data_IF_113290090799
#
_entry.id   IF_113290090799
#
_cell.length_a   1.000
_cell.length_b   1.000
_cell.length_c   1.000
_cell.angle_alpha   90.00
_cell.angle_beta   90.00
_cell.angle_gamma   90.00
#
_symmetry.space_group_name_H-M   'P 1'
#
loop_
_entity.id
_entity.type
_entity.pdbx_description
1 polymer ?
#
# COMPACT_ATOMS: atom_id res chain seq x y z
N UNK A 1 5.78 39.66 32.87
CA UNK A 1 5.85 38.97 31.56
C UNK A 1 5.45 38.01 31.46
N UNK A 2 4.83 37.06 32.13
CA UNK A 2 3.23 36.45 31.01
C UNK A 2 3.82 35.16 30.11
N UNK A 3 3.21 33.86 30.59
CA UNK A 3 2.21 33.37 31.21
C UNK A 3 1.56 32.97 29.61
N UNK A 4 1.57 32.27 29.74
CA UNK A 4 0.21 30.95 29.49
C UNK A 4 0.60 29.41 29.63
N UNK A 5 0.05 29.05 30.72
CA UNK A 5 -0.59 27.41 30.97
C UNK A 5 -1.85 27.41 30.44
N UNK A 6 -1.94 26.10 30.65
CA UNK A 6 -3.62 26.14 30.85
C UNK A 6 -4.91 26.24 30.10
N UNK A 7 -5.52 25.62 29.41
CA UNK A 7 -6.89 24.60 29.72
C UNK A 7 -6.76 23.44 29.19
N UNK A 8 -6.54 22.46 29.90
CA UNK A 8 -7.07 21.06 30.20
C UNK A 8 -8.63 21.43 31.41
N UNK A 9 -9.61 21.22 31.09
CA UNK A 9 -10.38 20.41 31.73
C UNK A 9 -11.25 21.08 32.62
N UNK A 10 -12.41 21.86 32.74
CA UNK A 10 -13.40 21.29 33.59
C UNK A 10 -14.35 22.50 33.28
N UNK A 11 -15.74 21.89 33.11
CA UNK A 11 -17.05 21.87 34.08
C UNK A 11 -18.20 20.80 33.33
N UNK A 12 -18.53 20.18 35.00
CA UNK A 12 -19.62 19.07 34.69
C UNK A 12 -20.77 20.17 35.18
N UNK A 13 -22.10 20.27 34.88
CA UNK A 13 -23.03 20.50 35.55
C UNK A 13 -23.83 21.78 35.85
N UNK A 14 -25.24 22.10 35.15
CA UNK A 14 -26.31 22.74 35.48
C UNK A 14 -27.37 22.70 34.50
N UNK A 15 -28.11 21.54 34.78
CA UNK A 15 -29.42 21.47 35.02
C UNK A 15 -30.44 22.38 33.83
N UNK A 16 -31.42 21.18 33.72
CA UNK A 16 -32.80 21.17 33.40
C UNK A 16 -33.87 22.39 32.95
N UNK A 17 -34.55 22.30 31.93
CA UNK A 17 -36.20 22.66 31.82
C UNK A 17 -37.00 21.94 30.71
N UNK A 18 -37.64 21.57 30.57
CA UNK A 18 -38.23 20.38 30.25
C UNK A 18 -39.51 21.17 28.86
N UNK A 19 -39.57 21.07 27.78
CA UNK A 19 -40.78 20.73 26.76
C UNK A 19 -41.26 19.88 26.10
N UNK A 20 -42.61 19.05 26.22
CA UNK A 20 -43.14 18.03 24.89
C UNK A 20 -42.67 18.29 23.46
N UNK A 21 -42.51 17.04 22.81
CA UNK A 21 -42.89 16.89 21.01
C UNK A 21 -42.69 15.52 20.87
N UNK A 22 -44.12 14.46 20.91
CA UNK A 22 -44.08 13.97 20.13
C UNK A 22 -43.32 13.59 18.68
N UNK A 23 -42.20 12.38 18.19
CA UNK A 23 -41.82 12.10 17.23
C UNK A 23 -41.37 10.59 17.03
N UNK A 24 -41.99 9.96 16.73
CA UNK A 24 -41.72 8.51 16.75
C UNK A 24 -40.13 7.89 16.28
N UNK A 25 -39.40 7.55 16.88
CA UNK A 25 -37.93 6.94 16.95
C UNK A 25 -37.99 5.31 16.50
N UNK A 26 -38.01 5.29 15.35
CA UNK A 26 -37.56 3.70 14.65
C UNK A 26 -36.46 3.47 15.54
N UNK A 27 -36.71 1.94 15.74
CA UNK A 27 -35.39 1.54 16.57
C UNK A 27 -34.35 1.10 15.93
N UNK A 28 -33.31 2.59 16.68
CA UNK A 28 -31.65 2.31 16.03
C UNK A 28 -30.84 1.30 17.14
N UNK A 29 -31.24 0.38 16.71
CA UNK A 29 -30.53 -0.98 16.81
C UNK A 29 -30.24 -2.40 15.79
N UNK A 30 -29.74 -2.01 14.53
CA UNK A 30 -28.65 -2.81 13.84
C UNK A 30 -27.69 -2.57 14.48
N UNK A 31 -26.38 -3.61 14.87
CA UNK A 31 -25.40 -3.82 15.04
C UNK A 31 -24.42 -3.77 14.06
N UNK A 32 -24.01 -2.27 14.20
CA UNK A 32 -22.97 -1.82 13.25
C UNK A 32 -22.11 -3.04 12.94
N UNK A 33 -22.04 -3.52 12.28
CA UNK A 33 -21.19 -5.09 11.79
C UNK A 33 -19.79 -4.00 11.79
N UNK A 34 -19.09 -4.75 13.15
CA UNK A 34 -17.57 -4.18 13.84
C UNK A 34 -16.47 -4.48 13.00
N UNK A 35 -16.58 -3.53 12.27
CA UNK A 35 -14.89 -3.61 11.34
C UNK A 35 -13.92 -4.77 12.05
N UNK A 36 -13.77 -5.49 11.44
CA UNK A 36 -12.83 -6.71 11.60
C UNK A 36 -11.85 -6.31 11.30
N UNK A 37 -11.13 -5.88 12.12
CA UNK A 37 -9.44 -6.43 11.97
C UNK A 37 -8.86 -6.89 11.53
N UNK A 38 -8.97 -6.78 10.08
CA UNK A 38 -8.17 -8.16 9.04
C UNK A 38 -6.82 -8.24 10.09
N UNK A 39 -6.55 -9.66 10.47
CA UNK A 39 -5.28 -9.68 10.91
C UNK A 39 -4.31 -10.22 9.25
N UNK A 40 -3.24 -9.93 9.43
CA UNK A 40 -2.27 -10.63 8.01
C UNK A 40 -0.86 -10.84 8.71
N UNK A 41 -0.62 -12.14 8.22
CA UNK A 41 1.07 -12.37 8.14
C UNK A 41 1.74 -11.33 6.87
N UNK A 42 3.19 -11.57 7.51
CA UNK A 42 3.45 -10.79 6.91
C UNK A 42 5.02 -11.08 6.31
N UNK A 43 5.25 -11.37 4.91
CA UNK A 43 6.58 -11.79 4.48
C UNK A 43 7.61 -10.37 4.41
N UNK A 44 8.75 -10.64 4.97
CA UNK A 44 9.58 -9.54 4.85
C UNK A 44 10.87 -9.39 4.71
N UNK A 45 11.15 -8.40 3.64
CA UNK A 45 12.52 -8.13 3.13
C UNK A 45 13.28 -6.85 3.55
N UNK A 46 14.45 -7.19 4.30
CA UNK A 46 15.43 -6.11 5.01
C UNK A 46 16.46 -5.61 4.21
N UNK A 47 16.93 -4.53 4.45
CA UNK A 47 17.90 -3.87 3.55
C UNK A 47 18.30 -4.51 2.50
N UNK A 48 17.36 -4.70 1.80
CA UNK A 48 17.54 -5.21 0.48
C UNK A 48 18.36 -3.70 -0.63
N UNK A 49 19.57 -3.65 -1.04
CA UNK A 49 20.42 -3.03 -1.69
C UNK A 49 20.45 -3.20 -3.28
N UNK A 50 20.00 -2.74 -4.07
CA UNK A 50 20.01 -2.82 -5.47
C UNK A 50 20.66 -1.18 -6.36
N UNK A 51 21.19 -1.76 -7.45
CA UNK A 51 21.77 -0.48 -7.97
C UNK A 51 20.58 -0.16 -9.78
N UNK A 52 20.39 1.06 -9.43
CA UNK A 52 19.54 1.98 -10.41
C UNK A 52 20.09 3.26 -10.62
N UNK A 53 19.73 3.50 -12.12
CA UNK A 53 19.68 5.15 -12.65
C UNK A 53 18.21 6.03 -12.14
N UNK A 54 18.72 6.25 -11.18
CA UNK A 54 17.86 7.20 -10.48
C UNK A 54 17.55 8.66 -9.75
N UNK A 55 17.02 9.99 -10.68
CA UNK A 55 16.96 11.25 -9.98
C UNK A 55 16.42 11.94 -11.16
N UNK A 56 16.59 13.45 -10.59
CA UNK A 56 16.26 14.37 -11.79
C UNK A 56 17.44 15.47 -12.25
N UNK A 57 18.60 15.37 -11.26
CA UNK A 57 19.40 16.17 -11.10
C UNK A 57 20.54 15.66 -12.33
N UNK A 58 20.65 16.22 -13.22
CA UNK A 58 21.51 15.65 -14.60
C UNK A 58 22.66 15.19 -14.10
N UNK A 59 23.70 15.30 -12.83
CA UNK A 59 24.66 14.84 -12.72
C UNK A 59 24.39 13.22 -12.20
N UNK A 60 23.07 12.72 -11.67
CA UNK A 60 22.45 11.39 -11.35
C UNK A 60 22.10 10.45 -12.70
N UNK A 61 22.19 11.13 -14.07
CA UNK A 61 21.86 10.73 -15.16
C UNK A 61 22.73 9.36 -15.29
N UNK A 62 24.13 9.78 -15.11
CA UNK A 62 24.80 8.41 -15.93
C UNK A 62 25.32 7.34 -14.95
N UNK A 63 25.26 7.37 -13.80
CA UNK A 63 25.72 6.33 -13.00
C UNK A 63 24.42 5.78 -12.00
N UNK A 64 24.83 4.42 -12.36
CA UNK A 64 23.85 3.85 -10.64
C UNK A 64 24.48 3.74 -9.73
N UNK A 65 23.11 4.25 -9.09
CA UNK A 65 23.34 4.58 -7.22
C UNK A 65 22.55 3.39 -6.70
N UNK A 66 23.01 3.82 -5.19
CA UNK A 66 22.81 2.27 -4.28
C UNK A 66 21.33 2.89 -4.17
N UNK A 67 20.60 1.94 -3.90
CA UNK A 67 18.44 2.46 -3.35
C UNK A 67 18.36 1.40 -2.45
N UNK A 68 18.30 1.69 -1.79
CA UNK A 68 17.84 0.64 -0.17
C UNK A 68 16.53 0.51 0.09
N UNK A 69 15.99 -0.91 -0.33
CA UNK A 69 14.75 -1.61 0.20
C UNK A 69 14.19 -2.05 1.93
N UNK A 70 12.96 -1.43 2.46
CA UNK A 70 12.68 -2.48 2.98
C UNK A 70 11.29 -2.75 2.64
N UNK A 71 10.99 -4.15 2.59
CA UNK A 71 9.37 -4.48 2.12
C UNK A 71 8.71 -5.25 3.00
N UNK A 72 7.62 -4.87 3.89
CA UNK A 72 6.16 -5.91 4.06
C UNK A 72 5.30 -6.68 3.41
N UNK A 73 5.15 -7.68 3.55
CA UNK A 73 4.33 -8.03 1.96
C UNK A 73 3.27 -8.83 2.81
N UNK A 74 1.97 -8.36 3.05
CA UNK A 74 1.00 -8.77 3.76
C UNK A 74 -0.15 -10.12 3.25
N UNK A 75 -0.13 -11.23 3.59
CA UNK A 75 -1.41 -11.82 3.22
C UNK A 75 -2.40 -11.98 4.03
N UNK A 76 -3.46 -12.72 3.93
CA UNK A 76 -4.24 -13.60 4.64
C UNK A 76 -3.68 -14.23 6.01
N UNK A 77 -2.98 -15.11 5.31
CA UNK A 77 -2.37 -16.31 6.33
C UNK A 77 -1.06 -17.02 5.47
N UNK A 78 0.17 -17.35 6.07
CA UNK A 78 0.74 -17.97 5.41
C UNK A 78 0.78 -19.47 5.84
N UNK A 79 0.30 -20.41 4.89
CA UNK A 79 -0.11 -21.60 4.95
C UNK A 79 0.95 -22.23 5.01
N UNK A 80 2.40 -21.98 4.57
CA UNK A 80 3.65 -22.49 4.74
C UNK A 80 3.83 -23.04 5.94
N UNK A 81 3.40 -22.11 7.21
CA UNK A 81 3.69 -22.52 8.46
C UNK A 81 2.92 -24.23 8.91
N UNK A 82 1.84 -24.47 8.35
CA UNK A 82 1.65 -26.08 8.48
C UNK A 82 2.07 -26.66 7.36
N UNK A 83 2.03 -26.48 6.35
CA UNK A 83 1.94 -27.16 5.27
C UNK A 83 3.71 -27.82 4.72
N UNK A 84 4.71 -26.36 5.24
CA UNK A 84 5.84 -26.80 5.14
C UNK A 84 6.35 -26.97 3.22
N UNK A 85 5.32 -25.79 2.63
CA UNK A 85 5.51 -26.03 0.55
C UNK A 85 5.60 -24.26 0.85
N UNK A 86 6.77 -24.32 -0.54
CA UNK A 86 7.41 -23.29 -1.13
C UNK A 86 5.94 -22.38 -1.54
N UNK A 87 5.31 -23.41 -1.98
CA UNK A 87 4.03 -23.03 -3.18
C UNK A 87 2.82 -22.17 -2.31
N UNK A 88 2.82 -22.50 -0.78
CA UNK A 88 1.97 -21.82 0.14
C UNK A 88 2.72 -20.59 0.95
N UNK A 89 3.31 -19.84 0.11
CA UNK A 89 3.87 -18.77 0.89
C UNK A 89 4.21 -17.55 -0.28
N UNK A 90 4.95 -16.24 -0.20
CA UNK A 90 5.48 -15.51 -0.91
C UNK A 90 6.65 -16.02 -1.22
N UNK A 91 7.16 -16.64 -2.31
CA UNK A 91 8.38 -17.20 -2.41
C UNK A 91 9.57 -15.47 -2.99
N UNK A 92 10.10 -15.43 -1.38
CA UNK A 92 11.35 -13.90 -1.14
C UNK A 92 12.47 -14.11 -2.72
N UNK A 93 12.85 -15.41 -3.29
CA UNK A 93 13.59 -15.41 -4.00
C UNK A 93 13.65 -15.14 -5.38
N UNK A 94 12.21 -15.15 -5.74
CA UNK A 94 11.37 -15.09 -6.60
C UNK A 94 11.19 -13.43 -6.98
N UNK A 95 10.32 -12.99 -6.05
CA UNK A 95 10.17 -11.61 -5.49
C UNK A 95 11.55 -10.73 -5.29
N UNK A 96 12.89 -11.24 -4.58
CA UNK A 96 13.92 -10.93 -5.13
C UNK A 96 14.31 -10.44 -6.66
N UNK A 97 14.41 -11.34 -7.32
CA UNK A 97 14.51 -11.63 -8.64
C UNK A 97 13.93 -10.08 -9.94
N UNK A 98 12.64 -10.44 -9.39
CA UNK A 98 11.60 -9.36 -9.85
C UNK A 98 12.43 -8.25 -9.29
N UNK A 99 12.84 -8.19 -8.13
CA UNK A 99 13.03 -6.53 -8.17
C UNK A 99 14.13 -5.82 -9.02
N UNK A 100 14.96 -6.97 -8.91
CA UNK A 100 16.67 -6.33 -9.67
C UNK A 100 15.96 -6.26 -11.43
N UNK A 101 15.26 -7.16 -12.08
CA UNK A 101 14.42 -6.87 -12.97
C UNK A 101 13.82 -5.42 -13.37
N UNK A 102 13.20 -5.00 -12.37
CA UNK A 102 11.94 -3.81 -12.40
C UNK A 102 13.26 -2.47 -11.84
N UNK A 103 14.53 -2.47 -10.86
CA UNK A 103 15.67 -2.07 -10.88
C UNK A 103 16.30 -1.70 -12.64
N UNK A 104 16.98 -2.68 -13.46
CA UNK A 104 17.36 -2.38 -14.58
C UNK A 104 16.45 -1.72 -15.57
N UNK A 105 14.98 -1.67 -15.30
CA UNK A 105 14.10 -1.59 -16.34
C UNK A 105 13.03 -0.33 -16.42
N UNK A 106 13.10 -0.09 -14.58
CA UNK A 106 11.67 0.79 -14.53
C UNK A 106 11.26 2.22 -15.35
N UNK A 107 12.97 3.02 -15.79
CA UNK A 107 12.48 4.20 -16.47
C UNK A 107 11.90 5.50 -15.38
N UNK A 108 11.40 5.43 -14.24
CA UNK A 108 11.03 6.35 -13.46
C UNK A 108 12.30 6.72 -13.21
N UNK A 109 12.21 8.23 -12.69
CA UNK A 109 13.29 9.53 -11.97
C UNK A 109 12.88 9.31 -10.47
N UNK A 110 11.79 8.90 -10.23
CA UNK A 110 12.01 9.51 -8.73
C UNK A 110 11.08 8.11 -7.96
N UNK A 111 11.77 8.65 -6.75
CA UNK A 111 11.88 7.05 -5.78
C UNK A 111 9.97 6.46 -5.41
N UNK A 112 9.57 7.85 -5.35
CA UNK A 112 8.03 7.67 -5.08
C UNK A 112 7.26 6.96 -6.57
N UNK A 113 7.67 6.97 -7.25
CA UNK A 113 7.52 6.52 -8.44
C UNK A 113 7.76 4.94 -8.57
N UNK A 114 9.03 4.72 -8.26
CA UNK A 114 9.78 3.29 -8.34
C UNK A 114 8.74 2.68 -6.71
N UNK A 115 8.49 3.61 -5.94
CA UNK A 115 7.95 2.73 -4.68
C UNK A 115 6.66 2.21 -5.55
N UNK A 116 5.95 2.66 -5.83
CA UNK A 116 4.67 2.47 -6.45
C UNK A 116 4.85 1.35 -7.64
N UNK A 117 5.56 1.25 -8.15
CA UNK A 117 6.42 0.15 -9.15
C UNK A 117 6.40 -0.92 -8.34
N UNK A 118 6.96 -0.89 -7.75
CA UNK A 118 6.84 -1.95 -6.63
C UNK A 118 6.03 -2.81 -6.10
N UNK A 119 5.43 -1.49 -5.76
CA UNK A 119 3.79 -2.18 -4.97
C UNK A 119 3.14 -2.67 -5.43
N UNK A 120 3.21 -2.01 -6.61
CA UNK A 120 1.89 -2.61 -7.80
C UNK A 120 2.73 -3.95 -8.12
N UNK A 121 3.95 -4.17 -8.45
CA UNK A 121 4.40 -5.96 -8.74
C UNK A 121 4.07 -6.98 -7.75
N UNK A 122 4.17 -6.48 -6.54
CA UNK A 122 4.10 -7.13 -5.13
C UNK A 122 2.61 -7.97 -5.61
N UNK A 123 1.59 -6.68 -5.59
CA UNK A 123 0.31 -6.88 -5.52
C UNK A 123 -0.36 -7.34 -6.55
N UNK A 124 0.18 -7.23 -7.95
CA UNK A 124 0.05 -7.90 -8.97
C UNK A 124 0.23 -9.42 -9.80
N UNK A 125 2.22 -9.65 -9.02
CA UNK A 125 2.41 -10.62 -9.48
C UNK A 125 2.53 -11.60 -8.82
N UNK A 126 2.74 -11.48 -6.95
CA UNK A 126 3.05 -12.01 -5.54
C UNK A 126 1.69 -12.43 -4.98
N UNK A 127 0.60 -11.61 -5.34
CA UNK A 127 -1.06 -11.58 -5.12
C UNK A 127 -1.07 -10.93 -3.34
N UNK A 128 -0.05 -10.02 -2.87
CA UNK A 128 -0.14 -9.37 -1.70
C UNK A 128 -1.65 -8.79 -1.63
N UNK A 129 -2.09 -8.90 -0.34
CA UNK A 129 -3.22 -8.03 0.08
C UNK A 129 -3.00 -6.80 0.40
N UNK A 130 -1.84 -6.32 0.96
CA UNK A 130 -1.21 -5.21 1.48
C UNK A 130 0.14 -4.61 1.45
N UNK A 131 0.72 -4.38 0.93
CA UNK A 131 2.28 -3.67 0.95
C UNK A 131 2.78 -2.82 1.83
N UNK A 132 3.70 -2.56 2.13
CA UNK A 132 4.54 -1.20 2.87
C UNK A 132 5.78 -1.52 2.20
N UNK A 133 6.11 -0.72 1.56
CA UNK A 133 7.51 -0.28 0.64
C UNK A 133 8.17 0.90 1.08
N UNK A 134 9.15 0.96 1.92
CA UNK A 134 10.31 1.48 2.28
C UNK A 134 11.77 1.67 0.97
N UNK A 135 12.07 2.95 0.56
CA UNK A 135 12.55 3.16 -0.27
C UNK A 135 13.80 4.19 0.23
N UNK A 136 14.65 4.28 0.17
CA UNK A 136 15.98 5.19 0.40
C UNK A 136 16.94 5.62 -0.27
N UNK A 137 17.99 6.12 -0.78
CA UNK A 137 18.78 6.82 -1.32
C UNK A 137 19.73 7.11 0.28
N UNK A 138 20.77 5.83 0.36
CA UNK A 138 21.68 6.17 1.52
C UNK A 138 22.41 7.86 0.69
N UNK A 139 23.23 8.47 1.90
CA UNK A 139 23.61 9.54 1.49
C UNK A 139 24.18 10.29 0.73
N UNK A 140 22.74 11.07 0.40
CA UNK A 140 22.23 12.03 -0.60
C UNK A 140 22.93 13.32 0.29
N UNK A 141 22.83 13.74 1.36
CA UNK A 141 23.40 14.57 2.05
C UNK A 141 24.46 14.21 3.26
N UNK A 142 24.99 15.06 3.66
CA UNK A 142 26.37 14.58 4.56
C UNK A 142 26.10 14.62 5.87
N UNK A 143 24.45 15.39 6.06
CA UNK A 143 24.13 15.55 7.52
C UNK A 143 22.99 14.32 8.22
N UNK A 144 22.68 13.30 6.87
CA UNK A 144 21.65 12.64 6.95
C UNK A 144 22.17 11.29 6.54
N UNK A 145 21.89 10.38 7.34
CA UNK A 145 22.12 8.79 6.58
C UNK A 145 21.83 8.00 5.69
N UNK A 146 19.64 8.85 5.35
CA UNK A 146 19.48 8.31 4.37
C UNK A 146 18.36 9.36 4.14
N UNK A 147 17.67 9.53 2.69
CA UNK A 147 16.60 10.09 2.23
C UNK A 147 15.92 9.24 1.90
N UNK A 148 14.06 9.35 2.01
CA UNK A 148 13.40 7.75 1.14
C UNK A 148 11.69 8.41 1.15
N UNK A 149 11.21 7.58 0.91
CA UNK A 149 9.59 7.46 0.70
C UNK A 149 9.36 6.29 1.37
N UNK A 150 8.36 6.25 1.92
CA UNK A 150 7.84 4.91 2.81
C UNK A 150 5.77 4.84 2.49
N UNK A 151 5.77 4.26 1.58
CA UNK A 151 3.95 4.08 0.96
C UNK A 151 3.46 2.52 1.50
N UNK A 152 2.15 2.75 1.54
CA UNK A 152 1.42 1.77 1.91
C UNK A 152 0.64 1.52 1.25
N UNK A 153 0.24 0.08 0.53
CA UNK A 153 -0.95 0.04 -1.17
C UNK A 153 -1.52 -1.41 -0.57
N UNK A 154 -2.55 -1.27 -0.39
CA UNK A 154 -3.99 -2.79 -0.51
C UNK A 154 -4.19 -2.85 -1.72
N UNK A 155 -4.34 -4.22 -2.06
CA UNK A 155 -5.33 -4.90 -3.81
C UNK A 155 -6.05 -3.86 -4.05
N UNK A 156 -7.03 -3.07 -3.04
CA UNK A 156 -8.00 -2.16 -3.93
C UNK A 156 -6.81 -1.17 -4.65
N UNK A 157 -6.22 -0.25 -4.24
CA UNK A 157 -5.93 0.93 -4.03
C UNK A 157 -5.19 0.86 -5.74
N UNK A 158 -4.68 -0.68 -6.26
CA UNK A 158 -3.35 -1.00 -7.55
C UNK A 158 -5.40 -0.99 -8.75
N UNK A 159 -5.03 -0.20 -9.40
CA UNK A 159 -5.86 -0.24 -10.67
C UNK A 159 -5.57 -1.78 -11.62
N UNK A 160 -6.65 -3.15 -11.36
CA UNK A 160 -6.70 -4.17 -12.01
C UNK A 160 -6.63 -3.86 -13.58
N UNK A 161 -5.44 -4.01 -14.35
CA UNK A 161 -5.96 -4.30 -15.86
C UNK A 161 -7.18 -4.93 -16.20
N UNK A 162 -7.93 -3.95 -16.63
CA UNK A 162 -9.95 -4.60 -16.58
C UNK A 162 -9.32 -5.83 -17.75
N UNK A 163 -9.39 -6.98 -17.30
CA UNK A 163 -9.29 -8.36 -17.99
C UNK A 163 -10.26 -7.90 -19.49
N UNK A 164 -9.99 -7.22 -20.47
CA UNK A 164 -10.60 -7.31 -21.62
C UNK A 164 -11.20 -8.26 -22.22
N UNK A 165 -12.50 -8.58 -21.59
CA UNK A 165 -13.16 -9.51 -22.27
C UNK A 165 -14.36 -9.61 -21.85
N UNK A 166 -14.80 -8.72 -21.49
CA UNK A 166 -16.24 -8.23 -21.19
C UNK A 166 -16.94 -6.88 -22.05
N UNK A 167 -16.14 -6.88 -23.04
CA UNK A 167 -16.57 -5.57 -24.07
C UNK A 167 -17.14 -6.16 -25.65
N UNK A 168 -17.52 -7.55 -26.23
CA UNK A 168 -17.83 -7.91 -27.00
C UNK A 168 -19.12 -8.53 -27.49
N UNK A 169 -19.49 -9.10 -26.16
CA UNK A 169 -20.65 -9.95 -26.18
C UNK A 169 -21.99 -9.37 -26.15
N UNK A 170 -22.41 -7.93 -27.01
CA UNK A 170 -23.63 -7.47 -27.01
C UNK A 170 -23.54 -6.50 -28.58
N UNK A 171 -22.93 -7.32 -29.35
CA UNK A 171 -22.66 -6.64 -31.11
C UNK A 171 -23.58 -7.94 -31.78
N UNK A 172 -24.30 -8.37 -32.25
CA UNK A 172 -25.15 -8.54 -33.30
C UNK A 172 -25.25 -10.14 -33.60
N UNK A 173 -27.01 -10.36 -32.50
CA UNK A 173 -27.47 -11.51 -33.12
C UNK A 173 -28.52 -10.51 -34.10
N UNK A 174 -28.40 -10.51 -35.38
CA UNK A 174 -29.09 -10.20 -36.55
C UNK A 174 -28.67 -10.03 -37.16
N UNK A 175 -28.46 -10.59 -38.33
CA UNK A 175 -28.65 -10.73 -39.93
C UNK A 175 -28.13 -11.92 -41.13
N UNK A 176 -28.77 -12.73 -41.49
CA UNK A 176 -28.93 -12.97 -42.36
C UNK A 176 -29.92 -12.75 -43.50
N UNK A 177 -29.89 -12.41 -44.97
CA UNK A 177 -30.01 -12.82 -46.03
C UNK A 177 -29.57 -13.55 -46.67
N UNK A 178 -30.43 -14.59 -47.51
CA UNK A 178 -30.41 -15.66 -48.22
C UNK A 178 -29.78 -15.37 -50.07
#
# INVERSE_FOLDING_TARGET
>A
MDRIDAVRLARFSAASTEADGAGTAAPFDAPSAGMRSVRMDVVFIENFVGQTIIGIDSSELHDPQPVRMNLAIGVPAIRACTTDRIEDTIDYAAVRSALHALLASHGVRLLEALAEAVARLLITEFGAHWVRVALAKPAKFDDVSAVGVQIERQRGDVPQATAGLAGYASLGAGMIPG
#
